data_IF_911470478670
#
_entry.id   IF_911470478670
#
_cell.length_a   1.000
_cell.length_b   1.000
_cell.length_c   1.000
_cell.angle_alpha   90.00
_cell.angle_beta   90.00
_cell.angle_gamma   90.00
#
_symmetry.space_group_name_H-M   'P 1'
#
loop_
_entity.id
_entity.type
_entity.pdbx_description
1 polymer ?
#
# COMPACT_ATOMS: atom_id res chain seq x y z
N UNK A 1 10.66 1.51 -17.03
CA UNK A 1 11.34 1.37 -16.23
C UNK A 1 10.27 0.63 -15.34
N UNK A 2 9.33 1.97 -14.11
CA UNK A 2 8.56 1.35 -13.17
C UNK A 2 8.08 0.21 -13.12
N UNK A 3 7.05 0.25 -13.98
CA UNK A 3 6.66 -1.11 -14.29
C UNK A 3 6.76 -2.25 -14.51
N UNK A 4 8.39 -2.55 -14.82
CA UNK A 4 9.12 -4.09 -15.17
C UNK A 4 9.61 -4.32 -13.55
N UNK A 5 10.45 -3.18 -13.00
CA UNK A 5 10.53 -3.52 -11.73
C UNK A 5 9.83 -4.37 -10.71
N UNK A 6 8.38 -3.57 -10.48
CA UNK A 6 6.89 -3.98 -9.90
C UNK A 6 6.85 -5.34 -10.01
N UNK A 7 6.78 -5.78 -11.72
CA UNK A 7 6.34 -6.78 -11.79
C UNK A 7 7.50 -8.00 -11.46
N UNK A 8 8.73 -7.42 -11.74
CA UNK A 8 9.64 -8.79 -11.30
C UNK A 8 10.15 -9.17 -10.09
N UNK A 9 9.45 -7.76 -9.43
CA UNK A 9 9.60 -7.99 -7.71
C UNK A 9 8.00 -8.87 -7.25
N UNK A 10 7.25 -8.91 -7.99
CA UNK A 10 6.03 -9.51 -7.85
C UNK A 10 6.28 -10.89 -8.54
N UNK A 11 6.76 -10.94 -10.10
CA UNK A 11 7.16 -12.87 -10.26
C UNK A 11 8.11 -12.95 -9.13
N UNK A 12 9.21 -12.77 -8.83
CA UNK A 12 10.20 -13.33 -8.26
C UNK A 12 9.66 -14.08 -6.52
N UNK A 13 8.76 -13.10 -6.10
CA UNK A 13 7.72 -13.33 -4.61
C UNK A 13 7.21 -14.37 -5.05
N UNK A 14 6.62 -15.00 -6.46
CA UNK A 14 5.56 -15.97 -6.05
C UNK A 14 6.13 -17.12 -5.61
N UNK A 15 6.75 -17.96 -6.29
CA UNK A 15 7.75 -19.49 -5.82
C UNK A 15 7.74 -18.84 -3.91
N UNK A 16 8.92 -17.96 -3.81
CA UNK A 16 8.60 -17.96 -1.86
C UNK A 16 7.08 -18.07 -1.34
N UNK A 17 6.42 -17.41 -1.81
CA UNK A 17 4.98 -17.61 -1.46
C UNK A 17 3.94 -18.91 -1.39
N UNK A 18 4.33 -19.25 -2.31
CA UNK A 18 3.60 -20.51 -2.88
C UNK A 18 4.40 -21.79 -1.91
N UNK A 19 5.83 -21.62 -1.57
CA UNK A 19 6.27 -22.66 -1.00
C UNK A 19 6.65 -22.30 0.41
N UNK A 20 6.15 -21.25 0.88
CA UNK A 20 5.84 -20.96 2.35
C UNK A 20 5.71 -21.78 3.44
N UNK A 21 4.10 -22.57 2.57
CA UNK A 21 3.44 -23.04 4.21
C UNK A 21 3.63 -24.96 3.31
N UNK A 22 4.57 -25.22 2.58
CA UNK A 22 4.55 -26.38 2.21
C UNK A 22 5.10 -27.45 3.19
N UNK A 23 6.26 -27.06 3.63
CA UNK A 23 6.81 -27.73 5.22
C UNK A 23 6.29 -27.75 6.01
N UNK A 24 4.69 -27.35 6.32
CA UNK A 24 3.76 -27.79 7.10
C UNK A 24 2.85 -28.91 6.97
N UNK A 25 2.97 -29.24 5.61
CA UNK A 25 2.47 -30.30 4.99
C UNK A 25 3.43 -31.44 4.44
N UNK A 26 4.34 -31.11 4.45
CA UNK A 26 5.77 -31.62 3.85
C UNK A 26 7.01 -31.93 4.21
N UNK A 27 7.02 -32.52 5.33
CA UNK A 27 8.37 -32.28 5.74
C UNK A 27 9.62 -32.56 5.32
N UNK A 28 10.54 -31.45 5.42
CA UNK A 28 11.92 -32.14 4.55
C UNK A 28 11.89 -31.13 2.68
N UNK A 29 10.52 -30.67 2.65
CA UNK A 29 10.19 -29.57 1.52
C UNK A 29 11.50 -28.54 1.52
N UNK A 30 11.67 -28.01 0.12
CA UNK A 30 12.67 -26.66 0.70
C UNK A 30 12.15 -25.59 1.26
N UNK A 31 12.75 -24.78 2.11
CA UNK A 31 12.27 -23.76 2.93
C UNK A 31 12.83 -22.77 1.93
N UNK A 32 12.04 -21.93 1.06
CA UNK A 32 12.70 -20.64 -0.07
C UNK A 32 12.85 -19.79 0.77
N UNK A 33 12.15 -19.08 0.81
CA UNK A 33 12.31 -17.81 1.89
C UNK A 33 13.09 -18.01 3.19
N UNK A 34 13.30 -18.45 3.60
CA UNK A 34 13.94 -18.69 5.23
C UNK A 34 15.36 -19.23 4.86
N UNK A 35 15.58 -20.12 3.20
CA UNK A 35 17.10 -19.97 2.66
C UNK A 35 17.43 -19.37 2.34
N UNK A 36 16.87 -18.33 1.33
CA UNK A 36 17.11 -17.13 0.75
C UNK A 36 17.66 -16.36 2.04
N UNK A 37 16.47 -15.84 3.23
CA UNK A 37 17.15 -15.00 4.06
C UNK A 37 18.46 -15.22 5.01
N UNK A 38 18.26 -16.70 5.10
CA UNK A 38 19.48 -17.59 5.69
C UNK A 38 21.07 -17.11 4.91
N UNK A 39 21.23 -17.10 4.02
CA UNK A 39 21.97 -16.77 2.70
C UNK A 39 22.63 -15.21 2.98
N UNK A 40 21.82 -14.71 3.03
CA UNK A 40 22.02 -13.38 2.80
C UNK A 40 22.14 -12.75 4.53
N UNK A 41 21.73 -13.35 5.55
CA UNK A 41 21.57 -12.34 6.59
C UNK A 41 22.04 -13.97 8.59
N UNK A 42 22.20 -14.94 7.73
CA UNK A 42 22.88 -15.96 8.52
C UNK A 42 21.37 -16.82 9.20
N UNK A 43 21.43 -18.47 9.58
CA UNK A 43 19.95 -19.10 10.16
C UNK A 43 19.88 -17.99 11.70
N UNK A 44 20.92 -17.80 12.11
CA UNK A 44 20.49 -17.18 13.76
C UNK A 44 19.19 -16.12 13.53
N UNK A 45 19.19 -15.01 12.44
CA UNK A 45 18.21 -14.40 12.29
C UNK A 45 17.34 -14.91 11.46
N UNK A 46 17.01 -15.71 10.61
CA UNK A 46 16.66 -16.36 9.61
C UNK A 46 15.68 -17.08 10.22
N UNK A 47 15.73 -18.24 11.07
CA UNK A 47 15.17 -19.06 11.83
C UNK A 47 15.09 -19.35 13.31
N UNK A 48 16.05 -18.27 13.48
CA UNK A 48 16.22 -18.22 15.51
C UNK A 48 15.58 -17.71 16.05
N UNK A 49 15.56 -17.20 17.54
CA UNK A 49 14.39 -16.54 18.23
C UNK A 49 14.38 -15.07 17.95
N UNK A 50 13.51 -14.78 17.67
CA UNK A 50 12.98 -13.30 17.37
C UNK A 50 12.79 -13.65 15.86
N UNK A 51 12.64 -14.76 15.55
CA UNK A 51 12.20 -14.78 13.61
C UNK A 51 10.77 -15.10 13.82
N UNK A 52 10.18 -15.05 12.82
CA UNK A 52 8.98 -15.33 12.22
C UNK A 52 8.47 -17.11 12.43
N UNK A 53 9.60 -17.80 12.33
CA UNK A 53 9.52 -18.95 12.33
C UNK A 53 9.22 -19.32 13.93
N UNK A 54 10.31 -18.60 14.37
CA UNK A 54 10.12 -18.96 16.17
C UNK A 54 8.90 -18.63 16.63
N UNK A 55 8.45 -17.75 16.28
CA UNK A 55 7.12 -17.31 17.27
C UNK A 55 5.89 -17.39 16.40
N UNK A 56 5.79 -17.68 15.14
CA UNK A 56 4.23 -18.92 14.69
C UNK A 56 4.40 -19.91 14.10
N UNK A 57 5.46 -20.77 14.28
CA UNK A 57 5.49 -22.15 13.52
C UNK A 57 4.15 -22.90 14.12
N UNK A 58 3.79 -23.02 15.33
CA UNK A 58 2.63 -23.64 16.21
C UNK A 58 1.18 -23.12 15.37
N UNK A 59 1.26 -21.28 15.51
CA UNK A 59 0.21 -20.94 14.90
C UNK A 59 -0.47 -21.67 13.18
N UNK A 60 0.83 -21.51 12.35
CA UNK A 60 0.22 -21.69 11.35
C UNK A 60 0.63 -23.04 11.08
N UNK A 61 1.43 -23.85 12.13
CA UNK A 61 0.54 -25.30 11.73
C UNK A 61 -0.94 -25.74 11.91
N UNK A 62 -1.49 -25.28 13.22
CA UNK A 62 -2.74 -25.52 13.79
C UNK A 62 -3.71 -24.77 12.92
N UNK A 63 -3.24 -23.80 11.70
CA UNK A 63 -4.01 -22.70 10.43
C UNK A 63 -3.16 -23.35 9.37
N UNK A 64 -2.44 -24.22 8.89
CA UNK A 64 -1.81 -24.60 7.82
C UNK A 64 -3.13 -24.36 6.48
N UNK A 65 -4.07 -24.81 6.83
CA UNK A 65 -5.16 -25.17 5.48
C UNK A 65 -5.08 -23.60 5.07
N UNK A 66 -5.71 -22.85 6.19
CA UNK A 66 -5.98 -21.18 5.92
C UNK A 66 -5.28 -20.22 5.28
N UNK A 67 -3.53 -21.00 5.81
CA UNK A 67 -2.39 -20.18 5.75
C UNK A 67 -2.11 -20.54 4.04
N UNK A 68 -2.35 -21.64 3.65
CA UNK A 68 -1.96 -22.22 2.50
C UNK A 68 -2.61 -21.70 1.70
N UNK A 69 -4.06 -22.13 1.58
CA UNK A 69 -4.89 -21.19 0.54
C UNK A 69 -4.74 -19.63 0.42
N UNK A 70 -4.40 -18.89 1.57
CA UNK A 70 -3.97 -17.68 1.56
C UNK A 70 -2.93 -17.04 0.82
N UNK A 71 -1.86 -17.69 0.86
CA UNK A 71 -0.36 -17.76 0.27
C UNK A 71 -0.43 -17.75 -1.08
N UNK A 72 -1.11 -19.30 -1.48
CA UNK A 72 -1.19 -19.73 -2.89
C UNK A 72 -2.23 -18.79 -3.75
N UNK A 73 -3.35 -18.73 -3.76
CA UNK A 73 -4.15 -17.88 -3.91
C UNK A 73 -3.52 -16.47 -4.20
N UNK A 74 -3.43 -15.72 -2.72
CA UNK A 74 -2.47 -14.36 -3.15
C UNK A 74 -1.40 -13.89 -4.44
N UNK A 75 -0.34 -15.45 -4.34
CA UNK A 75 0.86 -15.25 -4.88
C UNK A 75 0.46 -15.20 -6.75
N UNK A 76 -0.40 -16.42 -6.72
CA UNK A 76 -1.40 -16.43 -8.22
C UNK A 76 -2.18 -14.71 -8.28
N UNK A 77 -3.24 -14.69 -7.69
CA UNK A 77 -3.63 -13.38 -8.06
C UNK A 77 -2.82 -12.01 -8.44
N UNK A 78 -1.85 -12.30 -7.32
CA UNK A 78 -0.60 -10.96 -7.68
C UNK A 78 0.19 -11.15 -9.26
N UNK A 79 0.53 -12.53 -9.44
CA UNK A 79 1.13 -12.81 -10.62
C UNK A 79 0.09 -12.09 -11.58
N UNK A 80 -1.17 -12.90 -11.66
CA UNK A 80 -2.54 -12.33 -12.87
C UNK A 80 -2.50 -10.74 -13.07
N UNK A 81 -2.05 -9.90 -11.41
CA UNK A 81 -2.34 -8.64 -11.66
C UNK A 81 -1.43 -7.52 -12.24
N UNK A 82 -0.28 -8.32 -12.24
CA UNK A 82 0.74 -7.91 -13.08
C UNK A 82 0.22 -7.66 -14.83
N UNK A 83 0.22 -8.77 -15.35
CA UNK A 83 -0.72 -8.36 -17.06
C UNK A 83 -1.60 -7.71 -17.02
N UNK A 84 -2.27 -7.26 -16.20
CA UNK A 84 -3.66 -6.46 -15.93
C UNK A 84 -3.24 -4.89 -16.73
N UNK A 85 -2.03 -4.47 -16.33
CA UNK A 85 -1.48 -3.25 -16.42
C UNK A 85 -1.37 -3.11 -18.08
N UNK A 86 -0.58 -4.47 -18.71
CA UNK A 86 -0.40 -4.20 -20.39
C UNK A 86 -1.69 -3.61 -20.92
N UNK A 87 -1.36 -2.20 -21.51
CA UNK A 87 -1.99 -1.84 -22.21
C UNK A 87 -2.58 -2.26 -23.86
N UNK A 88 -1.49 -3.31 -23.88
CA UNK A 88 -2.10 -4.13 -25.30
C UNK A 88 -2.78 -4.84 -24.96
N UNK A 89 -2.92 -5.86 -24.09
CA UNK A 89 -3.92 -6.86 -23.55
C UNK A 89 -5.14 -6.17 -23.62
N UNK A 90 -4.87 -5.40 -23.12
CA UNK A 90 -6.67 -4.14 -22.74
C UNK A 90 -6.84 -4.15 -24.40
N UNK A 91 -6.48 -3.57 -24.94
CA UNK A 91 -6.73 -3.00 -26.16
C UNK A 91 -7.15 -4.23 -27.12
N UNK A 92 -6.30 -5.04 -27.54
CA UNK A 92 -6.19 -6.34 -28.37
C UNK A 92 -6.77 -7.71 -28.00
N UNK A 93 -6.93 -7.79 -26.93
CA UNK A 93 -7.53 -9.10 -26.21
C UNK A 93 -8.36 -8.83 -25.12
N UNK A 94 -9.55 -8.23 -25.18
CA UNK A 94 -10.09 -7.64 -23.87
C UNK A 94 -11.03 -8.67 -23.42
N UNK A 95 -11.56 -9.64 -23.94
CA UNK A 95 -12.10 -10.73 -23.64
C UNK A 95 -10.99 -11.48 -22.38
N UNK A 96 -9.59 -11.30 -22.80
CA UNK A 96 -8.90 -12.51 -21.85
C UNK A 96 -8.50 -11.15 -20.64
N UNK A 97 -8.46 -9.90 -20.79
CA UNK A 97 -8.64 -9.46 -19.76
C UNK A 97 -9.46 -9.06 -18.57
N UNK A 98 -10.83 -9.83 -19.32
CA UNK A 98 -11.70 -9.51 -18.14
C UNK A 98 -11.56 -10.88 -17.71
N UNK A 99 -11.68 -11.85 -18.13
CA UNK A 99 -11.39 -13.10 -17.45
C UNK A 99 -10.23 -12.75 -16.77
N UNK A 100 -9.41 -12.65 -16.79
CA UNK A 100 -8.19 -12.78 -15.58
C UNK A 100 -8.49 -11.76 -15.43
N UNK A 101 -9.03 -10.65 -14.90
CA UNK A 101 -9.54 -9.53 -13.77
C UNK A 101 -10.20 -10.62 -13.00
N UNK A 102 -11.51 -11.38 -13.38
CA UNK A 102 -12.00 -12.06 -12.61
C UNK A 102 -11.79 -12.82 -12.15
N UNK A 103 -10.67 -13.34 -12.43
CA UNK A 103 -9.83 -14.73 -11.66
C UNK A 103 -9.43 -13.67 -11.14
N UNK A 104 -8.34 -12.89 -10.76
CA UNK A 104 -7.79 -12.13 -10.15
C UNK A 104 -8.82 -11.72 -8.81
N UNK A 105 -9.81 -10.94 -9.26
CA UNK A 105 -10.64 -10.93 -8.41
C UNK A 105 -11.19 -11.61 -7.09
N UNK A 106 -11.66 -13.00 -7.41
CA UNK A 106 -11.84 -14.24 -7.01
C UNK A 106 -11.12 -14.88 -6.32
N UNK A 107 -9.96 -15.02 -6.83
CA UNK A 107 -8.12 -15.17 -5.90
C UNK A 107 -7.72 -14.34 -4.56
N UNK A 108 -7.98 -12.92 -4.95
CA UNK A 108 -7.39 -12.21 -4.22
C UNK A 108 -8.79 -12.46 -2.97
N UNK A 109 -10.24 -12.41 -3.53
CA UNK A 109 -10.91 -12.23 -2.12
C UNK A 109 -11.13 -13.69 -1.28
N UNK A 110 -10.70 -14.82 -2.16
CA UNK A 110 -10.85 -16.01 -0.85
C UNK A 110 -9.09 -15.74 -0.28
N UNK A 111 -8.08 -15.18 -0.83
CA UNK A 111 -7.04 -15.16 0.16
C UNK A 111 -7.03 -14.42 1.08
N UNK A 112 -8.11 -13.04 0.80
CA UNK A 112 -8.33 -12.12 1.67
C UNK A 112 -8.72 -12.57 2.77
N UNK A 113 -9.77 -12.97 2.44
CA UNK A 113 -11.03 -13.98 3.93
C UNK A 113 -9.85 -14.88 4.75
N UNK A 114 -9.33 -16.02 3.66
CA UNK A 114 -8.38 -16.98 4.21
C UNK A 114 -7.46 -16.25 5.54
N UNK A 115 -6.94 -14.84 5.16
CA UNK A 115 -6.13 -14.19 5.82
C UNK A 115 -6.89 -13.46 7.15
N UNK A 116 -7.79 -12.94 6.58
CA UNK A 116 -9.19 -12.77 7.86
C UNK A 116 -9.50 -13.95 9.34
N UNK A 117 -9.35 -15.04 8.47
CA UNK A 117 -10.09 -16.12 9.08
C UNK A 117 -9.21 -16.35 10.04
N UNK A 118 -7.43 -16.17 9.71
CA UNK A 118 -6.27 -16.44 10.29
C UNK A 118 -6.21 -15.63 11.46
N UNK A 119 -6.70 -14.35 11.07
CA UNK A 119 -6.35 -13.00 12.15
C UNK A 119 -7.15 -13.08 12.84
N UNK A 120 -8.40 -13.70 12.83
CA UNK A 120 -9.45 -13.50 13.94
C UNK A 120 -9.32 -14.86 14.83
N UNK A 121 -8.29 -15.98 14.52
CA UNK A 121 -8.64 -17.24 14.78
C UNK A 121 -7.37 -17.23 15.47
N UNK A 122 -6.08 -16.75 15.00
CA UNK A 122 -4.20 -16.85 15.65
C UNK A 122 -4.07 -16.21 16.93
N UNK A 123 -3.61 -16.23 18.24
CA UNK A 123 -3.05 -14.91 18.49
C UNK A 123 -2.25 -13.93 18.48
N UNK A 124 -2.03 -12.65 18.41
CA UNK A 124 -1.31 -12.09 18.14
C UNK A 124 0.07 -12.42 18.57
N UNK A 125 1.37 -12.05 18.27
CA UNK A 125 2.74 -12.54 18.19
C UNK A 125 2.94 -11.77 19.16
N UNK A 126 3.77 -12.16 20.62
CA UNK A 126 3.97 -11.91 21.55
C UNK A 126 5.80 -11.53 21.49
N UNK A 127 5.30 -9.95 20.80
CA UNK A 127 6.98 -9.07 20.59
C UNK A 127 6.13 -7.52 20.70
N UNK A 128 6.67 -7.07 20.86
CA UNK A 128 6.27 -5.36 20.90
C UNK A 128 5.77 -5.02 19.63
N UNK A 129 5.56 -5.89 18.59
CA UNK A 129 5.88 -4.95 17.36
C UNK A 129 3.68 -5.63 16.78
N UNK A 130 3.82 -7.09 17.71
CA UNK A 130 2.87 -8.03 17.50
C UNK A 130 1.35 -7.62 17.33
N UNK A 131 0.77 -6.47 18.16
CA UNK A 131 -0.62 -5.45 18.02
C UNK A 131 -0.80 -5.11 17.12
N UNK A 132 0.15 -4.29 17.12
CA UNK A 132 0.18 -2.85 15.93
C UNK A 132 0.38 -3.84 14.56
N UNK A 133 1.41 -4.52 14.18
CA UNK A 133 1.27 -5.62 13.11
C UNK A 133 -0.15 -5.98 12.45
N UNK A 134 -0.60 -6.66 13.92
CA UNK A 134 -1.98 -7.35 13.46
C UNK A 134 -2.92 -6.16 12.98
N UNK A 135 -3.29 -5.37 13.54
CA UNK A 135 -4.12 -4.39 13.20
C UNK A 135 -3.65 -3.97 11.57
N UNK A 136 -2.43 -3.78 11.58
CA UNK A 136 -1.86 -3.35 10.03
C UNK A 136 -2.31 -4.42 9.16
N UNK A 137 -2.44 -5.59 9.11
CA UNK A 137 -2.81 -6.53 8.59
C UNK A 137 -4.37 -6.67 7.93
N UNK A 138 -4.66 -6.63 9.41
CA UNK A 138 -6.28 -6.41 8.99
C UNK A 138 -6.95 -5.53 8.10
N UNK A 139 -6.18 -4.07 8.16
CA UNK A 139 -6.09 -2.54 7.49
C UNK A 139 -6.01 -2.64 5.61
N UNK A 140 -4.91 -3.89 5.93
CA UNK A 140 -4.05 -4.17 4.48
C UNK A 140 -5.91 -4.96 3.95
N UNK A 141 -5.91 -6.33 4.30
CA UNK A 141 -6.74 -6.92 4.37
C UNK A 141 -8.07 -6.54 3.62
N UNK A 142 -8.94 -5.91 4.95
CA UNK A 142 -9.66 -5.04 4.45
C UNK A 142 -9.68 -4.05 3.16
N UNK A 143 -8.58 -2.82 3.58
CA UNK A 143 -8.42 -1.98 2.23
C UNK A 143 -8.29 -2.69 0.73
N UNK A 144 -7.66 -3.90 0.51
CA UNK A 144 -7.59 -4.73 -0.13
C UNK A 144 -8.68 -5.17 -1.14
N UNK A 145 -9.44 -5.22 0.04
CA UNK A 145 -10.88 -6.43 -0.16
C UNK A 145 -11.57 -5.00 -1.12
N UNK A 146 -11.96 -3.91 0.17
CA UNK A 146 -12.68 -2.42 -0.47
C UNK A 146 -12.54 -2.28 -1.52
N UNK A 147 -10.92 -1.97 -1.73
CA UNK A 147 -10.63 -1.29 -3.39
C UNK A 147 -10.83 -2.01 -4.37
N UNK A 148 -10.47 -3.41 -4.31
CA UNK A 148 -10.77 -4.21 -5.41
C UNK A 148 -12.21 -4.29 -5.90
N UNK A 149 -13.56 -4.35 -4.92
CA UNK A 149 -14.40 -4.66 -4.86
C UNK A 149 -15.16 -3.24 -5.34
N UNK A 150 -15.04 -2.06 -4.87
CA UNK A 150 -15.26 -0.47 -5.24
C UNK A 150 -14.59 -0.37 -7.00
N UNK A 151 -13.43 -0.80 -7.40
CA UNK A 151 -13.27 -0.79 -8.46
C UNK A 151 -14.07 -1.67 -9.56
N UNK A 152 -14.49 -2.95 -8.85
CA UNK A 152 -15.49 -3.85 -9.58
C UNK A 152 -16.92 -2.78 -9.99
N UNK A 153 -17.68 -2.27 -8.49
CA UNK A 153 -18.59 -1.42 -8.07
C UNK A 153 -18.31 -0.33 -9.82
N UNK A 154 -17.56 0.81 -9.49
CA UNK A 154 -17.03 1.38 -10.74
C UNK A 154 -17.50 1.42 -12.31
N UNK A 155 -16.75 -0.21 -12.41
CA UNK A 155 -16.58 -0.38 -13.89
C UNK A 155 -18.32 -0.73 -14.42
N UNK A 156 -19.13 -1.65 -13.33
CA UNK A 156 -20.02 -1.94 -13.63
C UNK A 156 -21.35 -0.71 -13.77
N UNK A 157 -20.64 0.40 -13.58
CA UNK A 157 -21.17 1.83 -13.20
C UNK A 157 -20.62 2.65 -14.86
N UNK A 158 -19.65 1.73 -15.64
CA UNK A 158 -19.25 2.13 -16.22
C UNK A 158 -18.02 3.80 -16.47
N UNK A 159 -17.38 3.39 -15.05
CA UNK A 159 -16.82 4.83 -14.24
C UNK A 159 -15.46 3.73 -14.73
N UNK A 160 -14.39 3.90 -15.54
CA UNK A 160 -13.40 3.47 -16.46
C UNK A 160 -12.04 4.42 -15.19
N UNK A 161 -12.51 5.41 -15.28
CA UNK A 161 -11.04 6.43 -14.21
C UNK A 161 -11.29 5.80 -13.05
N UNK A 162 -12.57 5.43 -12.16
CA UNK A 162 -12.42 5.03 -10.26
C UNK A 162 -12.12 3.39 -10.54
N UNK A 163 -12.64 2.83 -11.65
CA UNK A 163 -12.11 1.82 -12.10
C UNK A 163 -10.55 1.01 -11.73
N UNK A 164 -9.72 2.30 -13.03
CA UNK A 164 -8.47 1.89 -13.25
C UNK A 164 -7.95 2.44 -11.98
N UNK A 165 -8.46 3.65 -11.15
CA UNK A 165 -7.56 4.15 -9.93
C UNK A 165 -7.60 3.05 -8.93
N UNK A 166 -8.84 2.48 -8.49
CA UNK A 166 -8.84 1.64 -7.31
C UNK A 166 -8.45 0.02 -7.58
N UNK A 167 -8.35 -0.07 -8.84
CA UNK A 167 -7.78 -1.43 -8.98
C UNK A 167 -5.89 -0.98 -9.31
N UNK A 168 -5.08 -0.28 -8.98
CA UNK A 168 -4.00 0.13 -8.89
C UNK A 168 -4.05 0.55 -7.94
N UNK A 169 -4.82 0.75 -6.92
CA UNK A 169 -4.32 0.94 -5.46
C UNK A 169 -4.59 -0.22 -4.68
N UNK A 170 -5.31 -1.19 -4.73
CA UNK A 170 -5.80 -2.42 -4.25
C UNK A 170 -4.33 -3.55 -4.51
N UNK A 171 -4.03 -3.48 -5.87
CA UNK A 171 -2.23 -3.81 -6.82
C UNK A 171 -1.52 -3.64 -5.59
N UNK A 172 -1.29 -2.15 -5.67
CA UNK A 172 -0.41 -1.76 -4.27
C UNK A 172 -0.39 -2.33 -3.32
N UNK A 173 -1.74 -2.55 -2.38
CA UNK A 173 -1.73 -2.64 -1.04
C UNK A 173 -1.47 -4.67 -1.46
N UNK A 174 -1.54 -5.20 -2.13
CA UNK A 174 -0.98 -6.60 -2.67
C UNK A 174 0.27 -6.31 -2.29
N UNK A 175 1.35 -5.91 -3.14
CA UNK A 175 2.33 -5.32 -3.76
C UNK A 175 2.84 -5.25 -2.15
N UNK A 176 2.71 -4.45 -0.99
CA UNK A 176 3.17 -4.69 0.05
C UNK A 176 3.54 -5.72 0.61
N UNK A 177 3.01 -7.39 0.63
CA UNK A 177 3.49 -8.43 0.70
C UNK A 177 4.66 -8.84 0.27
N UNK A 178 5.50 -9.01 -0.94
CA UNK A 178 6.97 -9.29 -1.71
C UNK A 178 7.50 -7.60 -1.02
N UNK A 179 7.18 -6.27 -0.97
CA UNK A 179 7.70 -5.46 -0.63
C UNK A 179 8.31 -6.04 0.30
N UNK A 180 7.54 -5.87 1.68
CA UNK A 180 7.76 -6.46 2.98
C UNK A 180 9.00 -7.22 3.17
N UNK A 181 9.00 -8.84 2.26
CA UNK A 181 10.02 -9.43 2.40
C UNK A 181 11.24 -8.58 1.77
N UNK A 182 11.12 -7.47 0.78
CA UNK A 182 12.43 -7.07 0.47
C UNK A 182 13.44 -6.20 0.83
N UNK A 183 12.19 -5.34 2.23
CA UNK A 183 12.88 -4.44 3.04
C UNK A 183 13.00 -5.13 4.23
N UNK A 184 12.69 -6.28 4.70
CA UNK A 184 12.87 -6.90 6.48
C UNK A 184 14.60 -7.76 5.83
N UNK A 185 13.94 -8.54 4.47
CA UNK A 185 15.45 -9.10 4.08
C UNK A 185 16.94 -7.91 3.79
N UNK A 186 16.40 -7.26 3.03
CA UNK A 186 17.48 -6.59 2.46
C UNK A 186 18.05 -5.59 3.78
N UNK A 187 17.18 -4.92 4.61
CA UNK A 187 17.56 -4.03 5.10
C UNK A 187 18.69 -4.37 6.20
N UNK A 188 18.31 -5.77 6.67
CA UNK A 188 19.33 -6.19 7.89
C UNK A 188 20.65 -5.83 7.03
N UNK A 189 21.33 -6.32 6.13
CA UNK A 189 22.88 -5.46 6.37
C UNK A 189 23.09 -3.95 6.04
N UNK A 190 22.21 -3.58 6.15
CA UNK A 190 22.42 -1.91 5.57
C UNK A 190 22.35 -1.36 7.78
N UNK A 191 21.04 -1.75 8.01
CA UNK A 191 20.39 -1.04 9.09
C UNK A 191 20.59 -2.44 9.98
N UNK A 192 21.29 -3.01 10.53
CA UNK A 192 20.94 -4.10 11.77
C UNK A 192 20.18 -3.82 12.42
N UNK A 193 18.90 -5.15 12.61
CA UNK A 193 18.26 -4.85 13.97
C UNK A 193 18.74 -6.40 14.57
N UNK A 194 17.96 -6.03 16.42
CA UNK A 194 18.41 -7.37 16.95
C UNK A 194 17.78 -8.17 16.34
N UNK A 195 16.68 -8.64 15.88
CA UNK A 195 16.36 -9.76 15.78
C UNK A 195 15.00 -9.34 14.44
N UNK A 196 14.59 -10.57 13.11
CA UNK A 196 14.09 -10.10 12.64
C UNK A 196 12.66 -9.45 12.81
N UNK A 197 11.54 -9.76 13.66
CA UNK A 197 10.30 -9.34 13.67
C UNK A 197 10.38 -7.64 13.71
N UNK A 198 11.95 -6.84 14.48
CA UNK A 198 12.03 -5.32 14.52
C UNK A 198 11.96 -5.01 13.27
N UNK A 199 13.27 -5.30 12.25
CA UNK A 199 12.66 -5.41 10.80
C UNK A 199 11.70 -5.92 10.30
N UNK A 200 11.08 -6.48 10.41
CA UNK A 200 9.45 -6.43 9.91
C UNK A 200 8.58 -5.69 10.26
N UNK A 201 8.52 -5.04 11.57
CA UNK A 201 8.01 -3.89 12.06
C UNK A 201 8.18 -2.70 11.21
N UNK A 202 9.70 -2.15 11.49
CA UNK A 202 9.87 -0.93 10.74
C UNK A 202 9.52 -0.97 9.31
N UNK A 203 10.15 -2.59 8.74
CA UNK A 203 9.27 -2.30 6.83
C UNK A 203 7.66 -2.17 6.85
N UNK A 204 7.29 -2.38 7.97
CA UNK A 204 5.91 -2.76 7.87
C UNK A 204 4.94 -0.69 8.29
N UNK A 205 5.64 -0.03 8.99
CA UNK A 205 5.69 1.11 9.16
C UNK A 205 5.79 2.00 8.03
N UNK A 206 7.08 1.71 7.18
CA UNK A 206 7.44 2.58 5.65
C UNK A 206 6.50 1.89 5.02
N UNK A 207 5.97 1.03 4.30
CA UNK A 207 4.89 0.54 3.78
C UNK A 207 3.32 1.22 4.08
N UNK A 208 2.99 1.01 5.05
CA UNK A 208 1.79 2.30 5.72
C UNK A 208 2.13 3.54 5.07
N UNK A 209 2.84 4.26 4.77
CA UNK A 209 3.40 5.62 4.29
C UNK A 209 3.05 5.57 2.58
N UNK A 210 4.04 4.44 2.04
CA UNK A 210 4.76 4.21 0.59
C UNK A 210 3.47 3.41 0.12
N UNK A 211 2.92 2.36 0.50
CA UNK A 211 2.02 1.94 -0.65
C UNK A 211 0.93 2.95 -0.85
N UNK A 212 -0.48 3.28 0.07
CA UNK A 212 -0.83 4.28 -0.47
C UNK A 212 -0.52 5.23 -1.45
N UNK A 213 1.09 6.34 -0.77
CA UNK A 213 0.88 7.00 -1.37
C UNK A 213 1.88 6.37 -2.96
N UNK A 214 2.23 5.66 -2.93
CA UNK A 214 2.92 4.64 -4.64
C UNK A 214 1.70 4.51 -5.47
N UNK A 215 0.94 4.18 -4.98
CA UNK A 215 -0.45 4.08 -5.31
C UNK A 215 -0.99 5.60 -6.20
N UNK A 216 -1.45 6.23 -5.36
CA UNK A 216 -1.62 7.59 -5.63
C UNK A 216 -1.25 8.99 -6.38
N UNK A 217 0.77 8.75 -6.47
CA UNK A 217 1.19 9.12 -6.69
C UNK A 217 1.39 8.54 -8.49
N UNK A 218 1.48 6.92 -8.24
CA UNK A 218 1.25 6.28 -10.18
C UNK A 218 -0.27 6.90 -10.76
N UNK A 219 -1.28 7.11 -9.85
CA UNK A 219 -2.49 7.61 -10.51
C UNK A 219 -2.06 8.67 -11.28
N UNK A 220 -1.86 9.93 -10.57
CA UNK A 220 -1.47 11.28 -10.44
C UNK A 220 -0.32 11.04 -11.93
N UNK A 221 0.71 10.33 -12.17
CA UNK A 221 1.63 10.06 -13.39
C UNK A 221 0.71 10.26 -14.39
N UNK A 222 0.37 8.84 -14.49
CA UNK A 222 -0.77 8.38 -15.60
C UNK A 222 -1.76 9.20 -16.11
N UNK A 223 -2.34 9.62 -15.42
CA UNK A 223 -3.94 10.17 -15.81
C UNK A 223 -3.38 11.65 -16.60
N UNK A 224 -3.74 12.14 -17.82
CA UNK A 224 -3.92 12.85 -18.55
C UNK A 224 -3.54 14.54 -17.95
N UNK A 225 -2.35 15.47 -18.42
CA UNK A 225 -2.34 16.40 -17.64
C UNK A 225 -3.46 17.04 -18.87
N UNK A 226 -4.21 17.92 -17.64
CA UNK A 226 -5.22 18.88 -18.58
C UNK A 226 -4.42 20.12 -17.73
N UNK A 227 -4.79 20.83 -19.36
CA UNK A 227 -4.56 22.50 -18.94
C UNK A 227 -6.22 23.28 -18.94
N UNK A 228 -5.85 23.21 -17.30
CA UNK A 228 -7.24 24.03 -16.82
C UNK A 228 -6.89 24.99 -15.58
N UNK A 229 -7.40 26.24 -15.95
CA UNK A 229 -7.21 27.48 -15.08
C UNK A 229 -7.45 26.77 -13.76
N UNK A 230 -6.22 26.64 -12.74
CA UNK A 230 -6.61 26.12 -11.43
C UNK A 230 -6.27 27.17 -10.20
N UNK A 231 -6.79 27.93 -9.56
CA UNK A 231 -6.58 28.51 -8.90
C UNK A 231 -4.68 28.50 -7.89
N UNK A 232 -4.43 29.64 -7.83
CA UNK A 232 -2.95 30.04 -7.49
C UNK A 232 -3.05 29.40 -6.29
N UNK A 233 -2.14 28.39 -5.26
CA UNK A 233 -1.94 28.26 -4.14
C UNK A 233 -0.65 29.61 -3.63
N UNK A 234 -1.03 30.20 -2.67
CA UNK A 234 -0.06 31.30 -1.89
C UNK A 234 1.19 30.08 -1.62
N UNK A 235 1.86 31.15 -1.08
CA UNK A 235 2.98 30.59 -0.63
C UNK A 235 2.69 30.10 0.54
N UNK A 236 1.80 30.53 1.46
CA UNK A 236 1.14 30.48 2.74
C UNK A 236 0.41 29.09 2.63
N UNK A 237 -0.34 28.62 1.27
CA UNK A 237 -0.95 27.04 1.76
C UNK A 237 0.42 26.33 1.65
N UNK A 238 1.74 26.33 1.21
CA UNK A 238 2.51 25.30 1.29
C UNK A 238 3.72 25.23 2.74
N UNK A 239 3.37 26.32 2.92
CA UNK A 239 4.27 26.67 4.68
C UNK A 239 3.49 26.54 5.53
N UNK A 240 1.79 26.44 5.68
CA UNK A 240 1.08 25.60 6.44
C UNK A 240 1.04 24.56 6.36
N UNK A 241 0.79 23.29 4.99
CA UNK A 241 1.07 22.36 4.90
C UNK A 241 2.15 21.88 5.37
N UNK A 242 3.70 22.35 5.38
CA UNK A 242 4.76 21.49 6.27
C UNK A 242 4.53 22.17 7.27
N UNK A 243 3.80 23.17 7.60
CA UNK A 243 3.71 23.46 9.31
C UNK A 243 2.90 22.54 10.28
N UNK A 244 1.97 22.02 9.35
CA UNK A 244 1.22 20.90 10.13
C UNK A 244 2.16 19.34 9.86
N UNK A 245 2.94 19.06 9.01
CA UNK A 245 3.34 17.87 8.84
C UNK A 245 4.69 17.88 10.19
N UNK A 246 5.23 19.15 9.98
CA UNK A 246 6.07 19.41 11.27
C UNK A 246 5.58 19.30 12.66
N UNK A 247 4.40 20.04 12.92
CA UNK A 247 3.87 19.96 14.18
C UNK A 247 3.30 18.12 14.44
N UNK A 248 2.81 17.40 13.29
CA UNK A 248 2.52 16.14 13.83
C UNK A 248 3.22 15.43 13.73
N UNK A 249 5.36 15.86 13.36
CA UNK A 249 6.06 15.27 13.63
C UNK A 249 6.89 14.92 14.62
N UNK A 250 6.94 16.43 15.29
CA UNK A 250 7.19 16.96 16.61
C UNK A 250 6.31 15.93 17.57
N UNK A 251 5.11 15.78 17.52
CA UNK A 251 4.19 15.15 18.20
C UNK A 251 4.57 13.77 18.36
N UNK A 252 4.62 13.46 17.29
CA UNK A 252 4.60 11.95 17.40
C UNK A 252 6.05 11.12 17.35
N UNK A 253 7.41 11.73 16.99
CA UNK A 253 8.28 12.30 17.85
C UNK A 253 8.62 12.17 19.38
N UNK A 254 8.02 13.10 19.48
CA UNK A 254 7.73 13.35 21.35
C UNK A 254 7.07 11.96 22.26
N UNK A 255 5.91 11.91 21.26
CA UNK A 255 5.10 9.94 21.82
C UNK A 255 6.18 8.88 21.59
N UNK A 256 7.37 8.72 20.64
CA UNK A 256 8.30 7.50 20.36
C UNK A 256 9.40 7.92 21.12
N UNK A 257 10.06 8.88 21.90
CA UNK A 257 10.97 9.17 22.54
C UNK A 257 10.50 8.74 24.33
N UNK A 258 9.05 8.72 24.36
CA UNK A 258 8.36 7.80 25.83
C UNK A 258 8.60 6.43 25.60
N UNK A 259 9.06 6.06 24.64
CA UNK A 259 8.43 4.56 24.74
C UNK A 259 9.78 3.52 25.77
N UNK A 260 8.87 2.71 25.98
CA UNK A 260 10.44 1.88 26.84
C UNK A 260 11.72 1.54 26.23
N UNK A 261 12.84 1.28 26.81
CA UNK A 261 14.16 1.56 26.09
C UNK A 261 14.76 -0.05 25.46
N UNK A 262 13.63 -0.66 25.60
CA UNK A 262 13.89 -2.10 24.71
C UNK A 262 13.17 -1.99 23.14
N UNK A 263 11.99 -0.75 23.52
CA UNK A 263 11.33 -0.26 21.68
C UNK A 263 12.25 0.32 21.12
N UNK A 264 13.11 0.38 19.63
CA UNK A 264 14.14 0.78 19.15
C UNK A 264 13.67 2.58 18.96
N UNK A 265 14.05 3.57 19.39
CA UNK A 265 13.77 4.72 19.33
C UNK A 265 13.72 5.15 17.62
N UNK A 266 14.61 4.30 16.73
CA UNK A 266 14.13 4.52 15.43
C UNK A 266 12.89 3.81 14.70
N UNK A 267 12.03 3.67 15.61
CA UNK A 267 11.18 3.38 15.04
C UNK A 267 9.90 4.63 14.08
N UNK A 268 10.60 5.66 14.95
CA UNK A 268 10.03 7.16 14.21
C UNK A 268 10.54 7.97 13.11
N UNK A 269 11.48 7.14 12.84
CA UNK A 269 12.23 7.54 11.58
C UNK A 269 11.66 6.89 10.75
N UNK A 270 11.77 5.47 10.76
CA UNK A 270 10.76 4.31 9.62
C UNK A 270 9.27 5.31 9.27
N UNK A 271 8.62 5.71 10.06
CA UNK A 271 7.60 6.52 9.90
C UNK A 271 7.64 7.66 9.21
N UNK A 272 8.79 8.88 9.73
CA UNK A 272 8.66 10.27 9.19
C UNK A 272 9.63 10.45 8.25
N UNK A 273 10.80 9.76 7.84
CA UNK A 273 11.33 9.88 6.35
C UNK A 273 10.92 9.41 5.51
N UNK A 274 9.93 8.05 5.03
CA UNK A 274 9.37 8.42 3.83
C UNK A 274 8.55 9.31 3.81
N UNK A 275 8.01 9.79 4.95
CA UNK A 275 6.57 10.27 4.97
C UNK A 275 6.79 12.21 4.28
N UNK A 276 8.39 12.65 4.72
CA UNK A 276 8.63 13.62 4.58
C UNK A 276 9.43 13.54 3.03
N UNK A 277 9.90 12.72 2.60
CA UNK A 277 10.41 12.24 1.12
C UNK A 277 9.04 12.11 0.36
N UNK A 278 8.04 11.28 0.72
CA UNK A 278 6.61 11.37 -0.27
C UNK A 278 6.37 12.80 -0.17
N UNK A 279 5.95 14.22 0.89
CA UNK A 279 5.80 15.08 1.05
C UNK A 279 6.30 16.20 -0.36
N UNK A 280 7.69 16.08 0.20
CA UNK A 280 8.65 16.21 -0.68
C UNK A 280 8.13 16.10 -2.37
N UNK A 281 7.95 14.94 -3.22
CA UNK A 281 7.73 14.44 -4.40
C UNK A 281 6.77 15.10 -4.22
N UNK A 282 5.80 15.03 -3.72
CA UNK A 282 4.04 15.87 -4.30
C UNK A 282 4.63 17.36 -4.17
N UNK A 283 5.40 18.31 -3.45
CA UNK A 283 5.73 19.53 -3.81
C UNK A 283 6.34 19.78 -5.30
N UNK A 284 7.28 19.18 -5.28
CA UNK A 284 7.90 18.68 -6.74
C UNK A 284 7.24 18.99 -7.83
N UNK A 285 6.60 17.46 -7.52
CA UNK A 285 5.45 17.04 -8.41
C UNK A 285 4.29 18.49 -8.97
N UNK A 286 4.06 19.37 -8.10
CA UNK A 286 3.22 20.47 -8.27
C UNK A 286 3.91 21.38 -9.16
N UNK A 287 4.80 21.63 -8.25
CA UNK A 287 6.01 23.08 -8.92
C UNK A 287 6.25 22.14 -10.11
N UNK A 288 6.60 21.08 -10.83
CA UNK A 288 6.58 20.70 -12.25
C UNK A 288 5.99 20.87 -12.84
N UNK A 289 4.52 20.50 -12.56
CA UNK A 289 3.01 20.54 -13.36
C UNK A 289 2.80 21.72 -13.75
N UNK A 290 3.17 22.69 -12.67
CA UNK A 290 3.35 24.29 -13.12
C UNK A 290 4.23 25.25 -13.91
N UNK A 291 5.03 24.52 -13.60
CA UNK A 291 6.26 24.75 -14.93
C UNK A 291 5.83 24.34 -15.90
N UNK A 292 5.26 23.69 -16.38
CA UNK A 292 4.27 23.36 -17.61
C UNK A 292 3.22 23.38 -18.00
N UNK A 293 2.70 24.34 -17.13
CA UNK A 293 0.86 24.83 -17.45
C UNK A 293 0.78 23.60 -17.14
N UNK A 294 0.55 22.32 -16.67
CA UNK A 294 -0.59 21.58 -16.05
C UNK A 294 -1.16 21.52 -14.87
N UNK A 295 -2.30 22.42 -14.92
CA UNK A 295 -3.48 22.82 -14.15
C UNK A 295 -3.87 21.62 -13.18
N UNK A 296 -4.36 20.60 -14.08
CA UNK A 296 -4.85 19.48 -13.98
C UNK A 296 -4.28 18.74 -12.38
N UNK A 297 -3.08 18.27 -12.80
CA UNK A 297 -1.72 17.59 -12.61
C UNK A 297 -0.99 18.28 -11.74
N UNK A 298 -1.20 19.64 -11.90
CA UNK A 298 -0.87 20.38 -10.21
C UNK A 298 -1.35 20.24 -9.16
N UNK A 299 -2.84 20.63 -9.23
CA UNK A 299 -4.17 20.20 -8.40
C UNK A 299 -3.83 18.82 -7.69
N UNK A 300 -3.97 18.07 -8.45
CA UNK A 300 -3.64 16.27 -7.61
C UNK A 300 -2.75 16.19 -6.94
N UNK A 301 -1.11 16.81 -7.49
CA UNK A 301 0.31 16.95 -6.53
C UNK A 301 -0.54 17.45 -5.14
N UNK A 302 -0.89 19.03 -5.39
CA UNK A 302 -1.55 19.52 -4.37
C UNK A 302 -2.14 18.63 -3.18
N UNK A 303 -3.23 18.10 -3.90
CA UNK A 303 -4.48 17.48 -2.66
C UNK A 303 -3.63 16.20 -2.05
N UNK A 304 -2.44 15.10 -3.01
CA UNK A 304 -1.88 14.85 -2.17
C UNK A 304 -0.75 15.05 -1.14
N UNK A 305 -0.03 16.01 -1.28
CA UNK A 305 0.91 16.76 -0.49
C UNK A 305 -0.08 16.73 0.82
N UNK A 306 -1.26 17.40 1.04
CA UNK A 306 -2.24 18.09 1.65
C UNK A 306 -2.44 17.01 3.19
N UNK A 307 -3.11 15.44 1.79
CA UNK A 307 -2.93 13.92 2.83
C UNK A 307 -1.50 13.65 3.52
N UNK A 308 -0.51 14.03 2.73
CA UNK A 308 0.45 13.58 3.98
C UNK A 308 0.66 14.96 4.61
N UNK A 309 1.25 16.21 4.51
CA UNK A 309 0.52 16.89 5.56
C UNK A 309 -0.29 16.87 6.95
N UNK A 310 -1.14 16.12 6.76
CA UNK A 310 -1.71 15.49 7.67
C UNK A 310 -1.46 14.38 8.42
N UNK A 311 -1.16 12.91 7.86
CA UNK A 311 -0.87 11.98 8.34
C UNK A 311 0.09 11.91 9.32
N UNK A 312 0.79 12.64 10.01
CA UNK A 312 1.49 12.64 11.05
C UNK A 312 0.70 12.78 12.11
N UNK A 313 -0.34 13.85 11.86
CA UNK A 313 -1.04 14.07 13.16
C UNK A 313 -2.10 13.07 13.09
N UNK A 314 -2.43 12.22 11.94
CA UNK A 314 -3.03 11.16 12.31
C UNK A 314 -2.79 10.01 12.83
N UNK A 315 -1.72 9.82 12.71
CA UNK A 315 -0.48 8.57 13.58
C UNK A 315 -0.51 9.41 15.00
N UNK A 316 -0.17 10.59 15.44
CA UNK A 316 -1.07 10.92 16.86
C UNK A 316 -1.99 10.09 17.26
N UNK A 317 -3.08 10.89 16.05
CA UNK A 317 -4.64 10.58 16.48
C UNK A 317 -4.91 9.13 16.80
N UNK A 318 -4.08 7.99 16.47
CA UNK A 318 -4.12 6.70 15.74
C UNK A 318 -3.81 6.44 17.43
N UNK A 319 -3.08 7.29 18.08
CA UNK A 319 -2.70 6.60 19.40
C UNK A 319 -3.58 6.78 20.47
N UNK A 320 -4.35 8.51 20.62
CA UNK A 320 -5.08 8.79 21.20
C UNK A 320 -6.46 7.50 21.20
N UNK A 321 -6.86 7.51 20.16
CA UNK A 321 -7.89 6.32 19.77
C UNK A 321 -7.90 4.95 19.99
N UNK A 322 -6.46 4.34 19.62
CA UNK A 322 -6.32 3.51 20.53
C UNK A 322 -5.81 2.91 22.19
N UNK A 323 -5.61 3.95 22.59
CA UNK A 323 -5.30 4.01 24.09
C UNK A 323 -6.51 2.96 24.74
N UNK A 324 -7.78 3.06 24.71
CA UNK A 324 -8.67 2.36 25.29
C UNK A 324 -8.35 1.20 25.12
N UNK A 325 -7.83 0.25 24.21
CA UNK A 325 -7.48 -1.47 23.80
C UNK A 325 -6.16 -1.73 23.80
N UNK A 326 -5.27 -0.85 23.55
CA UNK A 326 -4.08 -1.09 23.17
C UNK A 326 -3.12 -0.36 24.28
N UNK A 327 -1.84 -1.19 25.10
CA UNK A 327 -0.83 -0.58 25.61
C UNK A 327 -0.38 0.86 24.98
N UNK A 328 0.19 1.83 26.09
CA UNK A 328 1.21 2.87 25.77
C UNK A 328 1.85 3.13 24.47
N UNK A 329 2.74 1.43 24.29
CA UNK A 329 3.74 1.18 23.68
C UNK A 329 3.14 0.88 21.85
N UNK A 330 1.86 0.01 22.17
CA UNK A 330 1.14 -0.81 20.83
C UNK A 330 0.56 0.37 20.50
N UNK A 331 -0.05 1.23 21.21
CA UNK A 331 -0.82 2.41 20.21
C UNK A 331 0.03 3.66 19.58
N UNK A 332 1.34 3.71 20.29
CA UNK A 332 2.54 4.31 19.71
C UNK A 332 2.64 3.78 18.31
N UNK A 333 3.03 2.03 18.15
CA UNK A 333 3.77 1.73 17.26
C UNK A 333 2.44 1.40 16.04
N UNK A 334 1.01 1.41 16.68
CA UNK A 334 -0.24 1.30 15.81
C UNK A 334 -0.12 2.80 14.92
N UNK A 335 0.08 3.81 15.62
CA UNK A 335 0.40 4.81 14.76
C UNK A 335 1.23 4.82 13.92
N UNK A 336 2.41 4.67 13.92
CA UNK A 336 3.37 4.72 12.91
C UNK A 336 2.93 3.94 11.82
N UNK A 337 1.97 2.90 12.46
CA UNK A 337 1.87 1.75 11.04
C UNK A 337 0.39 1.86 10.17
N UNK A 338 -0.58 2.44 10.82
CA UNK A 338 -1.84 2.68 10.27
C UNK A 338 -2.20 4.20 10.44
N UNK A 339 -1.77 4.89 10.84
CA UNK A 339 -2.11 6.34 11.00
C UNK A 339 -1.99 7.22 9.83
N UNK A 340 -1.20 6.84 8.83
CA UNK A 340 -0.59 7.52 7.62
C UNK A 340 -1.00 7.17 6.40
N UNK A 341 -1.71 5.98 6.41
CA UNK A 341 -2.73 5.52 5.32
C UNK A 341 -4.04 6.01 4.70
N UNK A 342 -4.78 6.47 6.38
CA UNK A 342 -6.01 7.31 6.23
C UNK A 342 -6.31 8.73 5.26
N UNK A 343 -5.08 9.30 5.90
CA UNK A 343 -5.48 10.79 5.11
C UNK A 343 -4.78 10.93 3.95
N UNK A 344 -3.82 9.91 3.46
CA UNK A 344 -3.51 9.65 1.78
C UNK A 344 -4.49 8.83 0.90
N UNK A 345 -5.34 8.38 1.87
CA UNK A 345 -6.53 7.96 0.79
C UNK A 345 -7.57 8.33 0.65
N UNK A 346 -8.18 9.18 1.74
CA UNK A 346 -8.99 10.58 1.53
C UNK A 346 -8.74 11.47 0.45
N UNK A 347 -7.13 11.23 0.41
CA UNK A 347 -6.73 12.37 -0.77
C UNK A 347 -6.68 12.11 -2.47
N UNK A 348 -6.22 10.14 -2.12
CA UNK A 348 -6.43 9.85 -3.40
C UNK A 348 -8.04 9.57 -3.62
N UNK A 349 -9.30 9.15 -3.01
CA UNK A 349 -10.23 9.17 -3.27
C UNK A 349 -10.37 10.67 -3.90
N UNK A 350 -10.54 11.46 -3.54
CA UNK A 350 -10.96 12.90 -3.79
C UNK A 350 -10.25 13.24 -5.07
N UNK A 351 -8.98 13.02 -5.14
CA UNK A 351 -8.50 13.15 -6.48
C UNK A 351 -9.40 12.19 -7.83
N UNK A 352 -9.82 11.04 -7.31
CA UNK A 352 -10.48 10.26 -8.39
C UNK A 352 -11.54 10.40 -8.58
N UNK A 353 -12.46 10.95 -7.67
CA UNK A 353 -13.33 11.19 -7.92
C UNK A 353 -13.64 12.99 -8.38
N UNK A 354 -12.68 13.77 -8.67
CA UNK A 354 -12.91 15.04 -9.16
C UNK A 354 -12.73 14.73 -10.70
N UNK A 355 -11.32 13.38 -10.96
CA UNK A 355 -11.06 12.78 -12.41
C UNK A 355 -12.04 12.35 -12.97
N UNK A 356 -13.07 11.63 -12.56
CA UNK A 356 -14.45 10.75 -12.79
C UNK A 356 -15.29 11.98 -13.25
N UNK A 357 -15.74 12.99 -12.35
CA UNK A 357 -16.85 13.61 -12.85
C UNK A 357 -16.11 14.99 -13.74
N UNK A 358 -14.88 15.20 -14.28
CA UNK A 358 -14.25 16.08 -15.60
C UNK A 358 -14.65 15.72 -16.70
N UNK A 359 -14.78 14.24 -17.16
CA UNK A 359 -15.49 13.26 -18.30
C UNK A 359 -16.52 13.35 -18.20
N UNK A 360 -17.58 13.62 -17.42
CA UNK A 360 -18.82 12.99 -17.34
C UNK A 360 -19.39 14.46 -17.50
N UNK A 361 -18.65 16.01 -17.80
CA UNK A 361 -19.39 16.97 -18.03
C UNK A 361 -19.89 17.14 -18.85
N UNK A 362 -20.29 18.33 -19.57
CA UNK A 362 -21.04 18.90 -20.25
C UNK A 362 -20.68 19.30 -21.53
N UNK A 363 -19.15 19.21 -21.19
CA UNK A 363 -18.31 19.43 -22.47
C UNK A 363 -18.14 18.26 -23.23
N UNK A 364 -18.08 17.00 -22.78
CA UNK A 364 -18.20 15.71 -23.36
C UNK A 364 -19.09 15.29 -24.32
N UNK A 365 -20.46 15.76 -23.78
CA UNK A 365 -21.65 15.80 -24.16
C UNK A 365 -21.70 16.14 -25.72
N UNK A 366 -21.61 17.70 -25.69
CA UNK A 366 -21.01 18.12 -27.10
C UNK A 366 -20.44 17.68 -28.01
N UNK A 367 -19.11 17.79 -27.44
CA UNK A 367 -17.55 16.74 -28.74
C UNK A 367 -18.08 15.59 -28.78
N UNK A 368 -19.27 14.77 -28.67
CA UNK A 368 -20.13 13.52 -29.17
C UNK A 368 -21.35 13.48 -29.97
N UNK A 369 -21.60 15.15 -29.31
CA UNK A 369 -23.17 15.52 -30.49
C UNK A 369 -22.84 15.85 -31.64
N UNK A 370 -21.11 16.47 -31.64
CA UNK A 370 -20.59 17.14 -33.04
C UNK A 370 -20.30 16.31 -33.83
N UNK A 371 -19.56 15.74 -33.12
CA UNK A 371 -19.15 14.56 -34.10
C UNK A 371 -20.23 13.58 -34.59
N UNK A 372 -21.18 13.54 -33.92
CA UNK A 372 -22.79 12.56 -34.38
C UNK A 372 -23.15 13.55 -35.93
N UNK A 373 -22.63 14.72 -35.48
CA UNK A 373 -23.87 15.94 -36.85
C UNK A 373 -23.26 15.89 -37.86
N UNK A 374 -21.74 15.79 -37.75
CA UNK A 374 -20.92 16.13 -38.71
C UNK A 374 -21.10 14.47 -39.75
N UNK A 375 -20.97 13.52 -39.24
CA UNK A 375 -20.93 12.20 -39.50
C UNK A 375 -22.10 12.06 -39.92
N UNK A 376 -23.33 12.32 -39.99
CA UNK A 376 -24.81 12.44 -40.46
C UNK A 376 -24.91 13.25 -41.56
N UNK A 377 -23.60 14.50 -42.03
CA UNK A 377 -23.69 15.13 -43.26
C UNK A 377 -22.60 14.93 -44.04
N UNK A 378 -21.96 13.60 -44.15
CA UNK A 378 -21.26 13.28 -45.04
C UNK A 378 -21.93 11.86 -45.54
#
# INVERSE_FOLDING_TARGET
MCYAAAAAVAFLYLPLAMNYTWPLFFPGTPRLQDGLNTLINGSAYAVGEGSVEAVRHSDYSEHRAVMAVHTTLGAIALGLAMFQFSGRMRSRHPAVHRWMGRAYLALMTVSMLTAIIFLAAAPYVGHFIGRAFDLQLWALALGTLGSAWFALYAIRNRDVITHRAWMTYSVALMMTAPLLRVLWIGIQPIVPQHDLLTNLGASAIVLGVMAPFGAAAAFVMVQPAGRAPVRRYSVASYVLSAGLALSGSIGYAALALRLPEYIPRSLAAYHLVPLWIALAISIAGAWRARARGQGVREQRWRWLMWGLAIAPIAACATVVVSAPVYSASDAVIAGGMVGAPGPITVAFALIVHNAARRISGPTARTAQRDNVTTAAAA
#
